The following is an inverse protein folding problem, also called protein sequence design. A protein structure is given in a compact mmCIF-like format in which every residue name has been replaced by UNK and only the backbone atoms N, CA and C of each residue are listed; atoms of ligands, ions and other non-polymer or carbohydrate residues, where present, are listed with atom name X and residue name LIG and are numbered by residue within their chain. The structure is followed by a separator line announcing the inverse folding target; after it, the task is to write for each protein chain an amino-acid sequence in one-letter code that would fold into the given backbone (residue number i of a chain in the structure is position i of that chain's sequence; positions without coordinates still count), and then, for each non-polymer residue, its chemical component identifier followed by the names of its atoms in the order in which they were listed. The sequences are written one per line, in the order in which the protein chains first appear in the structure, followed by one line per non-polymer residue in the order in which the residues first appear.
data_IF_305393565973
#
_entry.id   IF_305393565973
#
_cell.length_a   1.000
_cell.length_b   1.000
_cell.length_c   1.000
_cell.angle_alpha   90.00
_cell.angle_beta   90.00
_cell.angle_gamma   90.00
#
_symmetry.space_group_name_H-M   'P 1'
#
loop_
_entity.id
_entity.type
_entity.pdbx_description
1 polymer ?
#
# COMPACT_ATOMS: atom_id res chain seq x y z
N UNK A 1 -8.13 12.35 -76.72
CA UNK A 1 -9.29 12.86 -76.50
C UNK A 1 -10.46 11.18 -76.67
N UNK A 2 -10.90 11.00 -75.79
CA UNK A 2 -12.45 10.53 -75.92
C UNK A 2 -12.81 9.88 -74.23
N UNK A 3 -13.50 10.36 -73.09
CA UNK A 3 -14.15 9.36 -72.59
C UNK A 3 -15.52 8.89 -72.53
N UNK A 4 -15.49 8.49 -71.44
CA UNK A 4 -16.99 7.76 -70.76
C UNK A 4 -17.13 6.44 -71.13
N UNK A 5 -17.93 5.20 -70.39
CA UNK A 5 -19.09 5.51 -69.59
C UNK A 5 -18.51 3.61 -68.91
N UNK A 6 -18.64 3.59 -67.57
CA UNK A 6 -19.81 3.72 -66.60
C UNK A 6 -20.72 1.97 -66.43
N UNK A 7 -20.83 1.50 -65.62
CA UNK A 7 -22.37 0.60 -64.96
C UNK A 7 -21.24 -0.82 -64.83
N UNK A 8 -21.05 -1.27 -63.06
CA UNK A 8 -21.65 -1.32 -62.06
C UNK A 8 -22.32 -2.56 -62.31
N UNK A 9 -22.53 -3.63 -62.30
CA UNK A 9 -23.34 -5.06 -61.75
C UNK A 9 -22.92 -5.66 -61.12
N UNK A 10 -24.24 -5.90 -59.44
CA UNK A 10 -23.73 -6.34 -58.11
C UNK A 10 -25.00 -7.27 -58.60
N UNK A 11 -23.95 -9.05 -58.24
CA UNK A 11 -25.47 -9.79 -58.02
C UNK A 11 -24.19 -10.94 -57.59
N UNK A 12 -23.86 -11.23 -56.11
CA UNK A 12 -23.63 -12.65 -55.86
C UNK A 12 -24.47 -12.64 -54.33
N UNK A 13 -25.42 -13.25 -54.70
CA UNK A 13 -25.94 -14.20 -53.15
C UNK A 13 -25.19 -15.39 -53.07
N UNK A 14 -24.55 -15.51 -51.93
CA UNK A 14 -24.69 -16.57 -50.66
C UNK A 14 -25.10 -17.31 -49.44
N UNK A 15 -25.94 -17.61 -49.45
CA UNK A 15 -26.70 -17.98 -48.20
C UNK A 15 -25.60 -19.11 -47.68
N UNK A 16 -25.22 -18.96 -46.44
CA UNK A 16 -24.93 -19.71 -45.68
C UNK A 16 -25.57 -19.97 -44.04
N UNK A 17 -26.17 -20.55 -44.20
CA UNK A 17 -27.54 -21.49 -42.88
C UNK A 17 -26.10 -22.54 -42.35
N UNK A 18 -25.98 -21.84 -40.49
CA UNK A 18 -25.44 -22.76 -39.77
C UNK A 18 -25.38 -22.29 -38.60
N UNK A 19 -26.54 -22.88 -37.68
CA UNK A 19 -26.69 -23.94 -36.89
C UNK A 19 -26.48 -23.28 -35.02
N UNK A 20 -27.16 -23.10 -34.42
CA UNK A 20 -27.18 -23.75 -33.17
C UNK A 20 -25.60 -23.22 -32.08
N UNK A 21 -25.96 -22.35 -31.51
CA UNK A 21 -25.83 -22.18 -30.23
C UNK A 21 -26.96 -22.94 -28.93
N UNK A 22 -27.12 -23.44 -28.49
CA UNK A 22 -28.07 -23.69 -27.16
C UNK A 22 -28.03 -22.66 -25.81
N UNK A 23 -28.70 -22.04 -25.90
CA UNK A 23 -29.00 -21.18 -24.72
C UNK A 23 -29.04 -21.74 -23.55
N UNK A 24 -27.65 -21.96 -23.21
CA UNK A 24 -27.69 -22.25 -21.68
C UNK A 24 -28.37 -21.62 -20.66
N UNK A 25 -29.38 -22.08 -20.08
CA UNK A 25 -30.27 -21.87 -18.74
C UNK A 25 -29.45 -21.01 -17.75
N UNK A 26 -28.75 -20.15 -18.37
CA UNK A 26 -28.62 -18.85 -17.44
C UNK A 26 -29.97 -18.69 -16.47
N UNK A 27 -29.59 -18.99 -15.25
CA UNK A 27 -30.88 -18.58 -14.71
C UNK A 27 -30.35 -17.36 -14.25
N UNK A 28 -30.83 -16.30 -14.95
CA UNK A 28 -30.03 -14.59 -14.71
C UNK A 28 -31.55 -14.76 -13.76
N UNK A 29 -31.26 -14.84 -12.36
CA UNK A 29 -31.62 -14.12 -11.24
C UNK A 29 -31.83 -12.72 -10.81
N UNK A 30 -33.08 -12.51 -11.45
CA UNK A 30 -33.49 -11.08 -11.65
C UNK A 30 -33.04 -10.19 -10.28
N UNK A 31 -32.75 -8.71 -10.55
CA UNK A 31 -32.49 -7.91 -9.48
C UNK A 31 -33.38 -8.58 -8.22
N UNK A 32 -32.77 -7.90 -7.19
CA UNK A 32 -33.67 -8.55 -5.78
C UNK A 32 -34.40 -8.06 -5.45
N UNK A 33 -35.81 -8.45 -5.80
CA UNK A 33 -37.16 -7.20 -5.51
C UNK A 33 -37.47 -7.52 -4.16
N UNK A 34 -37.17 -6.13 -2.98
CA UNK A 34 -37.30 -5.78 -2.18
C UNK A 34 -38.40 -6.01 -1.55
N UNK A 35 -38.81 -7.18 -1.00
CA UNK A 35 -40.12 -7.77 -0.88
C UNK A 35 -40.63 -9.28 -1.06
N UNK A 36 -39.95 -10.00 -1.90
CA UNK A 36 -40.13 -11.35 -2.63
C UNK A 36 -39.89 -12.15 -1.26
N UNK A 37 -40.48 -12.86 -0.58
CA UNK A 37 -40.32 -14.13 0.70
C UNK A 37 -39.64 -14.84 0.36
N UNK A 38 -39.62 -15.61 -1.18
CA UNK A 38 -38.59 -16.55 -1.45
C UNK A 38 -37.23 -16.35 -1.39
N UNK A 39 -36.58 -14.77 -1.22
CA UNK A 39 -35.45 -14.41 -1.39
C UNK A 39 -34.62 -14.28 0.29
N UNK A 40 -35.93 -14.51 0.98
CA UNK A 40 -35.42 -13.91 2.43
C UNK A 40 -35.00 -15.99 2.83
N UNK A 41 -33.92 -15.51 3.31
CA UNK A 41 -33.62 -16.72 4.01
C UNK A 41 -33.75 -16.59 5.30
N UNK A 42 -34.73 -17.49 6.39
CA UNK A 42 -35.58 -17.65 7.63
C UNK A 42 -34.66 -18.68 8.17
N UNK A 43 -34.13 -18.25 9.75
CA UNK A 43 -33.56 -19.22 10.53
C UNK A 43 -33.63 -20.57 10.75
N UNK A 44 -34.79 -20.97 9.51
CA UNK A 44 -35.22 -22.38 9.71
C UNK A 44 -34.29 -23.34 8.71
N UNK A 45 -33.63 -22.18 7.26
CA UNK A 45 -32.88 -23.07 6.54
C UNK A 45 -31.56 -23.68 7.16
N UNK A 46 -31.33 -24.89 7.67
CA UNK A 46 -30.01 -25.16 8.35
C UNK A 46 -29.29 -25.40 7.20
N UNK A 47 -29.22 -25.09 6.61
CA UNK A 47 -28.17 -25.66 5.25
C UNK A 47 -27.29 -24.50 4.88
N UNK A 48 -27.71 -23.32 5.57
CA UNK A 48 -26.84 -21.85 5.59
C UNK A 48 -26.53 -21.51 6.64
N UNK A 49 -26.69 -22.48 7.48
CA UNK A 49 -26.19 -21.94 9.43
C UNK A 49 -25.04 -23.19 9.45
N UNK A 50 -24.19 -23.22 8.71
CA UNK A 50 -22.99 -24.25 9.13
C UNK A 50 -22.20 -23.08 10.29
N UNK A 51 -21.61 -23.66 11.66
CA UNK A 51 -20.60 -23.44 11.95
C UNK A 51 -19.12 -23.71 11.88
N UNK A 52 -18.44 -22.67 10.78
CA UNK A 52 -16.99 -23.12 10.30
C UNK A 52 -15.62 -22.65 11.31
N UNK A 53 -16.22 -22.29 13.08
CA UNK A 53 -15.39 -22.70 13.52
C UNK A 53 -14.85 -24.39 14.32
N UNK A 54 -13.71 -24.16 14.07
CA UNK A 54 -13.75 -25.99 14.70
C UNK A 54 -12.87 -25.67 15.68
N UNK A 55 -13.48 -26.12 17.45
CA UNK A 55 -12.72 -26.38 18.08
C UNK A 55 -11.81 -26.45 18.65
N UNK A 56 -10.89 -25.73 18.90
CA UNK A 56 -9.20 -25.59 19.28
C UNK A 56 -8.97 -26.63 20.65
N UNK A 57 -9.31 -27.84 20.59
CA UNK A 57 -9.43 -28.31 21.31
C UNK A 57 -7.46 -28.13 22.22
N UNK A 58 -7.39 -27.79 23.75
CA UNK A 58 -6.08 -28.02 24.00
C UNK A 58 -5.50 -29.08 24.11
N UNK A 59 -4.21 -29.12 23.76
CA UNK A 59 -3.59 -29.97 23.80
C UNK A 59 -2.98 -30.06 25.12
N UNK A 60 -3.00 -31.24 25.91
CA UNK A 60 -2.50 -31.83 27.37
C UNK A 60 -1.10 -31.87 27.11
N UNK A 61 -0.06 -31.27 28.52
CA UNK A 61 1.17 -31.72 27.46
C UNK A 61 1.40 -33.11 28.72
N UNK A 62 1.92 -34.16 27.82
CA UNK A 62 2.29 -35.23 28.84
C UNK A 62 3.48 -34.92 29.59
N UNK A 63 2.92 -35.36 31.16
CA UNK A 63 3.73 -35.15 32.40
C UNK A 63 3.75 -37.05 32.09
N UNK A 64 5.29 -37.13 32.73
CA UNK A 64 6.30 -38.19 33.09
C UNK A 64 7.28 -38.52 31.98
N UNK A 65 8.46 -38.68 32.52
CA UNK A 65 9.03 -40.08 33.01
C UNK A 65 10.51 -39.55 33.70
N UNK A 66 10.12 -39.97 35.41
CA UNK A 66 11.30 -40.00 36.30
C UNK A 66 12.51 -40.90 35.64
N UNK A 67 13.81 -40.74 36.04
CA UNK A 67 14.33 -41.55 36.46
C UNK A 67 16.02 -41.06 37.49
N UNK A 68 16.08 -41.78 38.66
CA UNK A 68 16.42 -41.39 39.80
C UNK A 68 18.19 -42.12 39.46
N UNK A 69 18.88 -41.66 40.42
CA UNK A 69 20.45 -42.25 40.83
C UNK A 69 21.24 -41.66 41.28
N UNK A 70 22.03 -40.82 41.95
CA UNK A 70 22.26 -41.22 43.74
C UNK A 70 23.68 -41.35 43.14
N UNK A 71 23.98 -40.62 43.64
CA UNK A 71 25.25 -40.77 44.76
C UNK A 71 26.36 -39.39 45.08
N UNK A 72 25.94 -38.56 46.39
CA UNK A 72 26.41 -38.29 47.45
C UNK A 72 27.67 -36.89 47.29
N UNK A 73 28.35 -36.35 48.60
CA UNK A 73 28.12 -35.01 48.76
C UNK A 73 30.01 -34.84 49.02
N UNK A 74 30.25 -33.59 48.78
CA UNK A 74 31.24 -32.58 49.26
C UNK A 74 31.15 -31.39 49.40
N UNK A 75 30.85 -31.27 50.79
CA UNK A 75 31.02 -29.63 51.35
C UNK A 75 31.86 -28.54 50.92
N UNK A 76 30.70 -27.51 51.58
CA UNK A 76 30.84 -26.00 51.75
C UNK A 76 31.86 -25.19 50.70
N UNK A 77 31.14 -23.87 50.82
CA UNK A 77 31.57 -22.69 51.23
C UNK A 77 30.69 -21.78 51.06
N UNK A 78 29.59 -21.14 52.28
CA UNK A 78 29.40 -19.92 52.13
C UNK A 78 28.70 -18.65 51.17
N UNK A 79 27.85 -18.20 51.63
CA UNK A 79 27.06 -17.27 51.34
C UNK A 79 27.78 -16.14 51.48
N UNK A 80 27.49 -14.62 50.65
CA UNK A 80 25.95 -14.18 49.96
C UNK A 80 26.26 -12.65 48.52
N UNK A 81 26.01 -11.82 48.42
CA UNK A 81 24.32 -12.20 48.31
C UNK A 81 23.66 -11.36 46.48
N UNK A 82 22.53 -11.58 46.43
CA UNK A 82 21.92 -11.16 45.14
C UNK A 82 22.48 -9.94 45.00
N UNK A 83 22.52 -9.78 43.14
CA UNK A 83 22.27 -8.50 42.30
C UNK A 83 21.56 -9.04 41.27
N UNK A 84 19.88 -8.49 40.99
CA UNK A 84 19.56 -8.88 40.05
C UNK A 84 20.15 -7.49 39.06
N UNK A 85 20.11 -7.84 37.79
CA UNK A 85 19.67 -7.24 36.64
C UNK A 85 19.34 -6.24 36.62
N UNK A 86 18.88 -5.14 36.80
CA UNK A 86 17.96 -4.34 37.04
C UNK A 86 17.40 -4.22 35.65
N UNK A 87 15.99 -4.42 35.38
CA UNK A 87 14.81 -3.88 34.67
C UNK A 87 15.21 -2.94 34.00
N UNK A 88 15.45 -2.36 32.85
CA UNK A 88 15.61 -1.67 31.50
C UNK A 88 14.52 -1.19 31.80
N UNK A 89 14.00 -0.50 32.39
CA UNK A 89 12.60 0.78 32.08
C UNK A 89 13.12 1.51 30.54
N UNK A 90 12.29 1.58 29.71
CA UNK A 90 12.40 2.18 28.43
C UNK A 90 12.02 3.86 28.67
N UNK A 91 12.91 4.29 29.42
CA UNK A 91 12.63 5.96 29.66
C UNK A 91 12.71 6.44 28.30
N UNK A 92 11.37 6.15 27.35
CA UNK A 92 10.98 6.71 25.86
C UNK A 92 11.27 8.14 26.89
N UNK A 93 12.55 8.79 26.00
CA UNK A 93 12.64 10.52 26.17
C UNK A 93 12.11 11.04 24.63
N UNK A 94 11.37 12.28 24.96
CA UNK A 94 10.35 13.04 23.93
C UNK A 94 11.47 13.16 22.83
N UNK A 95 11.64 13.09 21.73
CA UNK A 95 12.79 13.42 20.64
C UNK A 95 12.85 15.07 20.70
N UNK A 96 13.51 15.31 20.89
CA UNK A 96 13.92 16.95 20.81
C UNK A 96 15.06 17.03 20.27
N UNK A 97 14.83 17.66 18.58
CA UNK A 97 15.35 18.06 17.86
C UNK A 97 14.56 18.90 16.18
N UNK A 98 15.65 19.21 15.37
CA UNK A 98 14.95 20.17 14.23
C UNK A 98 14.14 18.84 13.52
N UNK A 99 12.90 18.46 13.35
CA UNK A 99 12.21 17.22 12.47
C UNK A 99 10.78 17.33 12.54
N UNK A 100 9.93 16.68 12.22
CA UNK A 100 8.62 16.22 11.97
C UNK A 100 8.67 15.48 12.80
N UNK A 101 7.11 16.33 14.01
CA UNK A 101 7.06 15.35 15.33
C UNK A 101 5.25 15.45 15.20
N UNK A 102 5.07 14.04 15.29
CA UNK A 102 3.68 13.83 15.31
C UNK A 102 2.88 13.20 16.47
N UNK A 103 1.86 13.94 17.01
CA UNK A 103 1.80 13.12 18.36
C UNK A 103 0.42 12.73 18.34
N UNK A 104 0.46 11.79 18.27
CA UNK A 104 -1.18 10.62 18.45
C UNK A 104 -1.47 10.52 19.98
N UNK A 105 -2.27 10.16 20.20
CA UNK A 105 -3.07 10.29 21.52
C UNK A 105 -2.15 9.10 22.52
N UNK A 106 -1.92 8.12 22.01
CA UNK A 106 -1.03 6.49 22.99
C UNK A 106 0.22 6.69 22.61
N UNK A 107 1.10 7.74 21.19
CA UNK A 107 2.64 7.20 20.88
C UNK A 107 2.60 8.99 20.03
N UNK A 108 3.86 9.23 20.08
CA UNK A 108 4.52 10.24 19.79
C UNK A 108 5.79 10.08 18.45
N UNK A 109 5.52 9.87 17.49
CA UNK A 109 6.43 9.83 15.95
C UNK A 109 7.09 11.06 15.72
N UNK A 110 8.71 10.63 15.37
CA UNK A 110 9.28 12.06 15.19
C UNK A 110 10.37 11.66 14.15
N UNK A 111 10.56 12.23 13.27
CA UNK A 111 11.32 11.89 11.79
C UNK A 111 12.16 13.45 12.01
N UNK A 112 13.43 12.98 12.54
CA UNK A 112 14.37 13.68 12.06
C UNK A 112 15.00 14.50 10.84
N UNK A 113 15.58 15.69 10.67
CA UNK A 113 15.67 16.66 9.28
C UNK A 113 14.51 16.97 8.33
N UNK A 114 13.24 16.18 8.78
CA UNK A 114 12.20 16.39 7.84
C UNK A 114 11.67 17.49 8.17
N UNK A 115 11.30 18.45 7.04
CA UNK A 115 10.04 19.64 7.56
C UNK A 115 9.06 18.78 6.83
N UNK A 116 7.91 19.64 7.50
CA UNK A 116 6.45 19.32 6.64
C UNK A 116 5.63 20.46 7.13
N UNK A 117 4.58 20.62 5.58
CA UNK A 117 3.42 21.34 5.88
C UNK A 117 2.38 21.01 5.92
N UNK A 118 1.51 21.25 7.11
CA UNK A 118 0.02 20.74 7.81
C UNK A 118 -0.65 20.86 6.66
N UNK A 119 -0.47 21.55 5.44
CA UNK A 119 -1.73 22.51 4.42
C UNK A 119 -3.18 21.87 4.49
N UNK A 120 -3.23 20.36 4.85
CA UNK A 120 -4.29 19.25 4.59
C UNK A 120 -4.61 18.30 5.17
N UNK A 121 -3.86 18.56 6.62
CA UNK A 121 -3.73 17.19 7.56
C UNK A 121 -4.84 17.03 8.49
N UNK A 122 -5.35 15.93 7.69
CA UNK A 122 -6.20 15.59 8.19
C UNK A 122 -5.97 14.45 9.64
N UNK A 123 -5.77 14.97 10.84
CA UNK A 123 -5.46 14.33 11.94
C UNK A 123 -6.29 13.76 12.30
N UNK A 124 -6.97 12.88 12.13
CA UNK A 124 -8.07 11.25 12.83
C UNK A 124 -7.00 11.54 13.93
N UNK A 125 -7.42 10.96 15.20
CA UNK A 125 -6.78 10.46 16.35
C UNK A 125 -5.72 9.06 16.31
N UNK A 126 -6.17 8.20 15.11
CA UNK A 126 -5.09 6.96 14.29
C UNK A 126 -4.49 7.69 13.04
N UNK A 127 -4.99 8.61 12.19
CA UNK A 127 -4.16 9.05 11.45
C UNK A 127 -3.69 10.44 11.20
N UNK A 128 -2.33 10.59 10.65
CA UNK A 128 -2.28 11.80 10.08
C UNK A 128 -1.52 12.34 8.97
N UNK A 129 -1.92 13.08 8.00
CA UNK A 129 -1.33 13.16 6.93
C UNK A 129 -0.24 14.59 6.98
N UNK A 130 0.78 14.36 6.49
CA UNK A 130 1.80 15.74 6.14
C UNK A 130 2.31 16.47 4.55
N UNK A 131 2.34 16.55 4.27
CA UNK A 131 3.02 17.29 3.02
C UNK A 131 4.47 17.47 2.95
N UNK A 132 5.34 16.60 2.52
CA UNK A 132 6.97 17.16 2.80
C UNK A 132 7.60 18.52 1.80
N UNK A 133 7.92 19.30 2.83
CA UNK A 133 8.06 20.92 2.60
C UNK A 133 9.90 20.98 2.45
N UNK A 134 10.73 19.92 2.71
CA UNK A 134 12.11 19.65 2.72
C UNK A 134 12.57 18.83 3.40
N UNK A 135 13.67 18.61 3.27
CA UNK A 135 14.52 17.31 4.12
C UNK A 135 14.16 15.52 3.20
N UNK A 136 15.55 14.61 3.45
CA UNK A 136 15.35 13.41 2.88
C UNK A 136 14.43 12.28 3.82
N UNK A 137 13.73 11.94 3.34
CA UNK A 137 13.11 10.47 3.80
C UNK A 137 13.57 9.39 3.58
N UNK A 138 14.45 9.00 2.71
CA UNK A 138 15.42 7.82 2.47
C UNK A 138 16.73 8.06 3.40
N UNK A 139 16.64 6.76 4.11
CA UNK A 139 18.06 6.84 4.77
C UNK A 139 17.70 7.80 6.62
N UNK A 140 16.68 8.22 6.83
CA UNK A 140 16.26 8.84 7.91
C UNK A 140 15.52 8.06 8.52
N UNK A 141 15.82 8.19 10.08
CA UNK A 141 15.22 7.44 10.90
C UNK A 141 13.84 7.57 11.52
N UNK A 142 12.98 6.67 12.20
CA UNK A 142 11.27 7.09 12.34
C UNK A 142 11.31 6.77 14.11
N UNK A 143 11.56 7.21 14.49
CA UNK A 143 11.60 7.65 16.42
C UNK A 143 10.75 7.42 16.81
N UNK A 144 10.42 6.36 17.95
CA UNK A 144 8.66 6.38 18.33
C UNK A 144 8.51 6.22 20.17
N UNK A 145 7.84 6.96 20.33
CA UNK A 145 7.99 7.09 21.89
C UNK A 145 6.33 6.96 22.38
N UNK A 146 6.60 6.72 23.79
CA UNK A 146 5.41 6.64 24.37
C UNK A 146 4.70 5.04 24.60
N UNK A 147 4.85 4.29 23.71
CA UNK A 147 4.75 2.62 23.61
C UNK A 147 5.70 1.74 23.24
N UNK A 148 5.50 0.38 23.47
CA UNK A 148 6.03 -0.53 22.74
C UNK A 148 5.38 -0.91 21.34
N UNK A 149 6.35 -0.80 20.18
CA UNK A 149 6.15 -0.69 18.97
C UNK A 149 6.15 -2.40 18.18
N UNK A 150 5.13 -3.14 18.02
CA UNK A 150 4.97 -4.26 17.76
C UNK A 150 5.63 -4.83 16.46
N UNK A 151 5.08 -3.60 15.36
CA UNK A 151 5.28 -3.83 13.73
C UNK A 151 4.74 -2.39 13.39
N UNK A 152 6.24 -2.56 12.72
CA UNK A 152 6.09 -1.03 11.99
C UNK A 152 6.14 -1.67 10.38
N UNK A 153 5.21 -1.42 9.51
CA UNK A 153 5.69 -1.27 7.75
C UNK A 153 4.78 -0.14 6.74
N UNK A 154 5.99 -0.33 6.04
CA UNK A 154 5.73 0.81 5.28
C UNK A 154 5.56 0.87 3.48
N UNK A 155 4.75 1.16 3.15
CA UNK A 155 4.32 1.26 1.98
C UNK A 155 4.23 2.91 1.17
N UNK A 156 4.71 2.78 -0.22
CA UNK A 156 4.67 4.05 -0.80
C UNK A 156 4.15 3.80 -2.03
N UNK A 157 3.75 5.11 -2.59
CA UNK A 157 3.09 5.24 -4.09
C UNK A 157 3.90 5.87 -4.77
N UNK A 158 4.22 5.54 -5.98
CA UNK A 158 4.80 6.33 -6.89
C UNK A 158 4.13 6.82 -8.11
N UNK A 159 4.30 8.11 -8.95
CA UNK A 159 3.77 8.46 -9.90
C UNK A 159 4.74 8.61 -11.26
N UNK A 160 4.32 8.40 -12.65
CA UNK A 160 4.85 8.82 -13.59
C UNK A 160 4.91 10.07 -14.13
N UNK A 161 5.91 10.94 -14.03
CA UNK A 161 5.81 11.96 -14.42
C UNK A 161 5.95 12.63 -16.16
N UNK A 162 6.00 13.16 -16.75
CA UNK A 162 6.14 13.73 -18.11
C UNK A 162 6.97 15.10 -17.94
N UNK A 163 8.21 15.57 -18.25
CA UNK A 163 8.89 16.79 -17.96
C UNK A 163 8.54 17.49 -19.47
N UNK A 164 8.11 18.29 -19.69
CA UNK A 164 8.72 18.97 -21.62
C UNK A 164 8.09 19.97 -21.27
N UNK A 165 8.55 20.78 -22.51
CA UNK A 165 8.24 22.38 -22.28
C UNK A 165 6.74 22.81 -22.12
N UNK A 166 5.45 21.88 -22.01
CA UNK A 166 4.78 22.88 -22.18
C UNK A 166 4.38 22.07 -20.32
N UNK A 167 5.33 22.19 -19.82
CA UNK A 167 5.40 21.87 -18.58
C UNK A 167 5.08 20.50 -17.41
N UNK A 168 5.04 20.23 -16.20
CA UNK A 168 5.01 18.65 -16.06
C UNK A 168 3.43 18.01 -15.83
N UNK A 169 3.10 17.25 -16.48
CA UNK A 169 2.03 16.69 -16.49
C UNK A 169 2.62 14.96 -15.77
N UNK A 170 1.48 14.97 -14.85
CA UNK A 170 1.53 13.69 -13.75
C UNK A 170 0.51 12.89 -14.36
N UNK A 171 1.04 11.38 -14.84
CA UNK A 171 0.13 10.74 -15.57
C UNK A 171 -0.21 9.62 -14.40
N UNK A 172 -1.36 9.93 -13.75
CA UNK A 172 -2.40 9.30 -12.99
C UNK A 172 -2.50 7.49 -13.08
N UNK A 173 -2.83 7.42 -14.34
CA UNK A 173 -3.10 6.10 -14.54
C UNK A 173 -2.10 5.00 -14.43
N UNK A 174 -1.00 5.64 -14.38
CA UNK A 174 0.62 4.79 -14.81
C UNK A 174 1.17 4.91 -12.70
N UNK A 175 0.52 5.34 -11.69
CA UNK A 175 0.64 5.22 -10.56
C UNK A 175 0.84 3.64 -9.84
N UNK A 176 1.60 3.26 -9.52
CA UNK A 176 1.81 2.08 -8.92
C UNK A 176 2.01 2.19 -7.27
N UNK A 177 1.16 1.63 -6.48
CA UNK A 177 2.09 1.26 -4.99
C UNK A 177 2.29 -0.13 -4.77
N UNK A 178 3.53 0.02 -3.64
CA UNK A 178 4.41 -1.10 -3.59
C UNK A 178 3.28 -1.64 -2.36
N UNK A 179 3.89 -3.11 -1.86
CA UNK A 179 3.18 -3.62 -0.76
C UNK A 179 4.06 -3.33 0.16
N UNK A 180 3.25 -3.93 1.52
CA UNK A 180 3.92 -3.13 2.39
C UNK A 180 4.77 -4.01 3.49
N UNK A 181 6.14 -3.08 3.51
CA UNK A 181 7.34 -3.96 3.56
C UNK A 181 7.26 -3.87 5.31
N UNK A 182 8.31 -4.46 5.96
CA UNK A 182 8.27 -4.10 7.14
C UNK A 182 9.83 -3.52 7.54
N UNK A 183 9.83 -2.20 8.16
CA UNK A 183 10.87 -1.80 8.49
C UNK A 183 11.66 -2.04 9.56
N UNK A 184 12.88 -2.41 9.64
CA UNK A 184 13.95 -2.79 10.57
C UNK A 184 14.42 -1.85 11.28
N UNK A 185 14.21 -2.07 12.69
CA UNK A 185 14.54 -1.57 13.93
C UNK A 185 14.54 -1.67 14.73
N UNK A 186 14.78 -1.01 16.14
CA UNK A 186 15.04 -1.55 17.41
C UNK A 186 14.43 -0.91 18.51
N UNK A 187 13.72 -1.59 18.87
CA UNK A 187 12.79 -0.76 19.81
C UNK A 187 11.92 0.50 19.29
N UNK A 188 12.28 1.81 19.07
CA UNK A 188 11.70 2.95 18.86
C UNK A 188 12.47 3.70 17.69
N UNK A 189 13.65 2.74 17.48
CA UNK A 189 13.99 3.64 16.69
C UNK A 189 13.99 2.42 15.10
N UNK A 190 13.51 3.26 14.00
CA UNK A 190 13.44 2.12 12.40
C UNK A 190 14.12 2.96 11.61
N UNK A 191 14.71 2.16 10.48
CA UNK A 191 15.58 3.46 9.35
C UNK A 191 14.38 3.16 8.41
N UNK A 192 14.21 4.24 7.54
CA UNK A 192 13.53 4.38 6.27
C UNK A 192 14.34 3.93 5.09
N UNK A 193 14.11 2.87 4.44
CA UNK A 193 14.71 2.23 2.96
C UNK A 193 14.21 2.03 2.03
N UNK A 194 14.34 2.25 0.81
CA UNK A 194 13.79 2.08 -0.12
C UNK A 194 12.49 3.11 -1.03
N UNK A 195 13.07 4.42 -0.60
CA UNK A 195 12.67 5.74 -0.83
C UNK A 195 13.37 5.95 -2.53
N UNK A 196 14.44 5.92 -2.78
CA UNK A 196 15.33 6.56 -3.79
C UNK A 196 15.05 5.50 -5.04
N UNK A 197 15.35 6.67 -6.44
CA UNK A 197 15.20 6.45 -7.35
C UNK A 197 14.77 4.86 -7.96
N UNK A 198 15.84 4.45 -7.25
CA UNK A 198 16.53 3.15 -8.24
C UNK A 198 15.89 1.64 -7.36
N UNK A 199 15.19 1.96 -6.21
CA UNK A 199 14.18 1.03 -5.65
C UNK A 199 12.84 1.36 -5.63
N UNK A 200 12.33 2.31 -5.97
CA UNK A 200 10.99 3.07 -6.74
C UNK A 200 10.47 1.84 -7.68
N UNK A 201 9.60 1.14 -7.15
CA UNK A 201 8.55 0.24 -7.59
C UNK A 201 8.01 0.50 -8.85
N UNK A 202 7.59 0.48 -9.88
CA UNK A 202 6.84 1.28 -10.82
C UNK A 202 6.08 0.59 -11.57
N UNK A 203 4.73 0.81 -12.67
CA UNK A 203 4.12 0.18 -12.87
C UNK A 203 4.97 -0.12 -14.55
N UNK A 204 4.65 -1.37 -15.18
CA UNK A 204 5.29 -2.27 -15.89
C UNK A 204 4.31 -1.51 -17.10
N UNK A 205 4.57 -0.55 -17.55
CA UNK A 205 3.05 0.14 -18.96
C UNK A 205 3.76 -0.21 -20.08
N UNK A 206 2.68 -0.43 -21.08
CA UNK A 206 3.55 -0.70 -22.67
C UNK A 206 3.47 0.54 -22.93
N UNK A 207 4.30 0.83 -24.45
CA UNK A 207 4.02 2.02 -24.64
C UNK A 207 2.51 2.54 -25.28
N UNK A 208 1.71 1.69 -25.57
CA UNK A 208 0.38 2.08 -25.92
C UNK A 208 -0.52 2.58 -24.72
N UNK A 209 -0.29 2.18 -23.43
CA UNK A 209 -0.50 2.16 -22.17
C UNK A 209 -0.13 4.20 -21.41
N UNK A 210 1.39 3.93 -22.13
CA UNK A 210 1.95 5.38 -21.85
C UNK A 210 1.25 6.38 -22.79
N UNK A 211 1.22 6.23 -23.79
CA UNK A 211 0.65 7.38 -24.81
C UNK A 211 -1.01 7.69 -24.37
N UNK A 212 -1.82 6.70 -24.00
CA UNK A 212 -3.11 6.69 -23.49
C UNK A 212 -2.95 7.83 -21.82
N UNK A 213 -2.23 7.20 -21.29
CA UNK A 213 -2.04 8.09 -20.02
C UNK A 213 -1.30 9.56 -20.12
N UNK A 214 -0.94 10.17 -21.46
CA UNK A 214 -0.12 11.24 -21.55
C UNK A 214 -1.45 11.82 -22.71
N UNK A 215 -1.97 11.61 -23.01
CA UNK A 215 -3.80 11.85 -23.94
C UNK A 215 -4.65 12.17 -22.48
N UNK A 216 -5.01 11.65 -22.04
CA UNK A 216 -5.53 11.57 -20.51
C UNK A 216 -5.20 12.73 -19.86
N UNK A 217 -3.99 12.88 -19.45
CA UNK A 217 -3.38 14.05 -19.02
C UNK A 217 -3.37 14.77 -19.72
N UNK A 218 -3.09 15.28 -20.97
CA UNK A 218 -3.04 16.50 -21.77
C UNK A 218 -4.43 17.07 -21.93
N UNK A 219 -5.58 16.32 -21.63
CA UNK A 219 -7.23 16.50 -22.02
C UNK A 219 -7.58 16.99 -20.31
N UNK A 220 -6.80 16.54 -19.29
CA UNK A 220 -6.65 16.58 -17.96
C UNK A 220 -6.92 18.42 -18.07
N UNK A 221 -5.82 19.13 -18.56
CA UNK A 221 -4.79 20.00 -18.53
C UNK A 221 -5.92 20.64 -19.84
N UNK A 222 -7.08 21.02 -20.23
CA UNK A 222 -7.38 20.86 -21.33
C UNK A 222 -6.89 21.61 -22.65
N UNK A 223 -5.54 21.10 -22.97
CA UNK A 223 -4.83 21.51 -24.33
C UNK A 223 -5.03 21.23 -25.29
N UNK A 224 -4.88 22.45 -25.72
CA UNK A 224 -5.34 22.82 -27.42
C UNK A 224 -4.73 20.79 -28.51
N UNK A 225 -5.59 20.66 -29.46
CA UNK A 225 -5.72 19.39 -29.81
C UNK A 225 -4.01 19.38 -30.27
N UNK A 226 -3.58 20.61 -30.60
CA UNK A 226 -2.24 20.46 -31.46
C UNK A 226 -0.84 20.81 -30.07
N UNK A 227 -1.25 21.03 -28.90
CA UNK A 227 -0.22 20.81 -28.15
C UNK A 227 -0.37 19.44 -27.44
N UNK A 228 -1.47 18.47 -27.56
CA UNK A 228 -1.93 17.48 -27.79
C UNK A 228 -1.24 16.63 -28.47
N UNK A 229 -1.17 16.77 -29.60
CA UNK A 229 -0.44 16.17 -30.75
C UNK A 229 1.12 16.35 -30.44
N UNK A 230 1.44 17.41 -29.75
CA UNK A 230 2.78 17.56 -29.46
C UNK A 230 3.70 16.97 -28.96
N UNK A 231 2.56 16.86 -27.41
CA UNK A 231 3.20 16.30 -26.21
C UNK A 231 2.99 14.78 -26.31
N UNK A 232 2.20 14.13 -27.40
CA UNK A 232 2.17 12.46 -27.54
C UNK A 232 3.28 12.36 -28.56
N UNK A 233 3.98 13.10 -29.41
CA UNK A 233 5.24 13.02 -30.55
C UNK A 233 6.60 13.09 -29.56
N UNK A 234 6.28 14.27 -28.55
CA UNK A 234 7.46 13.59 -27.50
C UNK A 234 7.59 12.31 -26.91
N UNK A 235 6.67 11.40 -26.35
CA UNK A 235 6.48 9.91 -25.63
C UNK A 235 6.44 9.02 -27.48
N UNK A 236 6.81 9.11 -28.33
CA UNK A 236 6.51 8.53 -29.17
C UNK A 236 7.37 7.32 -29.08
N UNK A 237 8.66 7.81 -28.88
CA UNK A 237 9.49 6.42 -28.89
C UNK A 237 9.91 6.04 -27.68
N UNK A 238 9.09 6.03 -26.83
CA UNK A 238 8.95 5.97 -25.25
C UNK A 238 8.55 4.18 -25.04
N UNK A 239 9.78 3.27 -24.61
CA UNK A 239 8.83 1.77 -24.70
C UNK A 239 8.06 1.32 -23.35
N UNK A 240 8.83 2.15 -22.04
CA UNK A 240 9.05 2.17 -20.50
C UNK A 240 8.76 3.11 -19.64
N UNK A 241 8.32 3.02 -18.68
CA UNK A 241 8.01 3.93 -18.19
C UNK A 241 8.94 4.75 -17.32
N UNK A 242 10.38 4.32 -17.22
CA UNK A 242 11.77 4.71 -16.93
C UNK A 242 12.64 5.39 -17.84
N UNK A 243 11.92 5.66 -19.12
CA UNK A 243 12.77 6.02 -19.93
C UNK A 243 12.48 7.62 -20.49
N UNK A 244 13.41 8.40 -20.51
CA UNK A 244 13.21 9.34 -20.68
C UNK A 244 12.40 9.89 -22.28
N UNK A 245 11.29 11.18 -22.08
CA UNK A 245 11.42 12.53 -21.01
C UNK A 245 10.56 11.41 -20.16
N UNK A 246 10.15 10.15 -19.65
CA UNK A 246 9.27 10.26 -18.50
C UNK A 246 10.32 9.93 -17.17
N UNK A 247 9.81 10.16 -15.53
CA UNK A 247 10.23 9.73 -15.02
C UNK A 247 9.63 9.35 -13.66
N UNK A 248 10.09 8.69 -12.91
CA UNK A 248 8.91 7.99 -11.90
C UNK A 248 9.79 8.87 -10.60
N UNK A 249 8.54 9.08 -10.18
CA UNK A 249 8.56 9.91 -8.33
C UNK A 249 8.20 9.37 -7.30
N UNK A 250 8.30 9.44 -6.74
CA UNK A 250 7.76 9.11 -5.19
C UNK A 250 6.91 10.01 -4.94
N UNK A 251 5.26 9.50 -4.66
CA UNK A 251 4.36 10.56 -4.75
C UNK A 251 4.10 10.71 -3.12
N UNK A 252 3.81 9.46 -2.25
CA UNK A 252 3.13 9.28 -0.91
C UNK A 252 3.90 8.48 -0.53
N UNK A 253 4.37 8.58 1.30
CA UNK A 253 4.58 7.12 1.74
C UNK A 253 3.73 7.34 3.28
N UNK A 254 3.67 6.04 3.31
CA UNK A 254 2.84 5.68 4.72
C UNK A 254 3.23 4.99 5.29
N UNK A 255 3.54 4.74 6.54
CA UNK A 255 4.02 4.49 7.55
C UNK A 255 2.56 3.59 8.45
N UNK A 256 2.51 2.59 8.59
CA UNK A 256 1.03 1.46 9.96
C UNK A 256 2.18 1.58 10.96
N UNK A 257 2.03 1.58 11.95
CA UNK A 257 2.58 1.60 13.46
C UNK A 257 2.20 0.68 14.21
N UNK A 258 2.00 -0.63 14.63
CA UNK A 258 0.70 -0.90 15.69
C UNK A 258 1.94 -1.41 16.73
N UNK A 259 1.35 -1.42 18.09
CA UNK A 259 1.47 -1.62 18.86
C UNK A 259 0.99 -1.75 20.44
N UNK A 260 1.58 -1.81 21.29
CA UNK A 260 0.55 -1.38 22.93
C UNK A 260 1.01 0.02 23.23
N UNK A 261 0.28 0.84 23.98
CA UNK A 261 0.31 1.84 24.75
C UNK A 261 1.09 1.43 26.36
N UNK A 262 1.13 1.95 26.98
CA UNK A 262 1.59 2.11 28.24
C UNK A 262 0.95 1.34 29.36
N UNK A 263 -0.05 1.19 28.98
CA UNK A 263 -1.58 0.60 29.92
C UNK A 263 -1.82 -0.82 28.94
N UNK A 264 -0.73 -1.25 28.19
CA UNK A 264 -1.23 -2.28 27.72
C UNK A 264 -2.45 -2.55 26.46
N UNK A 265 -2.94 -1.78 25.81
CA UNK A 265 -3.89 -1.55 25.11
C UNK A 265 -3.27 -1.48 23.91
N UNK A 266 -3.55 -2.24 23.26
CA UNK A 266 -3.00 -2.48 21.25
C UNK A 266 -3.78 -1.40 20.72
N UNK A 267 -2.52 -0.53 19.56
CA UNK A 267 -2.78 0.84 18.71
C UNK A 267 -2.43 0.31 17.90
N UNK A 268 -3.24 0.81 16.91
CA UNK A 268 -2.82 1.05 15.12
C UNK A 268 -2.96 2.69 14.77
N UNK A 269 -1.89 3.18 14.45
CA UNK A 269 -1.46 4.64 13.81
C UNK A 269 -1.03 4.62 12.65
N UNK A 270 -1.02 5.55 11.50
CA UNK A 270 -1.12 5.68 10.50
C UNK A 270 -0.27 7.30 10.15
N UNK A 271 0.61 7.46 9.43
CA UNK A 271 1.51 8.43 9.41
C UNK A 271 1.61 8.25 7.67
N UNK A 272 0.85 9.27 7.11
CA UNK A 272 1.25 9.42 5.76
C UNK A 272 2.12 10.89 5.19
N UNK A 273 2.76 11.04 4.45
CA UNK A 273 3.78 11.94 4.23
C UNK A 273 3.77 12.03 2.47
N UNK A 274 2.97 13.08 1.99
CA UNK A 274 2.53 13.25 0.56
C UNK A 274 3.78 14.18 -0.33
N UNK A 275 4.56 13.74 -1.04
CA UNK A 275 5.97 14.47 -1.76
C UNK A 275 5.07 15.34 -2.09
N UNK A 276 5.92 16.94 -2.83
CA UNK A 276 5.68 17.96 -3.48
C UNK A 276 6.08 17.60 -4.81
N UNK A 277 5.04 17.69 -6.06
CA UNK A 277 5.06 17.35 -7.77
C UNK A 277 5.09 18.78 -8.34
#
# INVERSE_FOLDING_TARGET
MKFSNLHIAVATAMLVSFTACQSGVNKSHGPIVIGDSSTIVTEADSKYLEDFVTDIQPKTPDTATVSTETTTPKDTVQAAPKEQPKQQEPVTQAPKGNGLTVEFKDVTVFIPGVSSKSGNSKHNGNSAAYGLSGGELNGSQLQISGGTVQKLTQRYTTSVILDGDLGTFVLEQLNHTSSWTPLKGNGSNYYITGLDDRHLEHSNASANAIRSAVQRAAKAKRLSRKKENELLNSVRNVKAVNQKPLEVVLRTVVWQIEGKDAKGKSFRKELRIDMPI
#
